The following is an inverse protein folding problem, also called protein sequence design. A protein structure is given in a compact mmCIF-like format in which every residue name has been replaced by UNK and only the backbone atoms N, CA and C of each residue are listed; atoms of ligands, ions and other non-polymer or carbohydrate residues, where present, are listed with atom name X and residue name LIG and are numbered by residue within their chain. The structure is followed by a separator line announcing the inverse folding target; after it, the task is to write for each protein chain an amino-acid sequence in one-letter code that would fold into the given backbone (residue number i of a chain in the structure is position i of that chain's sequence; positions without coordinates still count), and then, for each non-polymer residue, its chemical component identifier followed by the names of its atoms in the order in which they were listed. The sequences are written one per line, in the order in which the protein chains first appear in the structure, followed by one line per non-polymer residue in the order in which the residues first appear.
data_IF_227444900744
#
_entry.id   IF_227444900744
#
_cell.length_a   1.000
_cell.length_b   1.000
_cell.length_c   1.000
_cell.angle_alpha   90.00
_cell.angle_beta   90.00
_cell.angle_gamma   90.00
#
_symmetry.space_group_name_H-M   'P 1'
#
loop_
_entity.id
_entity.type
_entity.pdbx_description
1 polymer ?
#
# COMPACT_ATOMS: atom_id res chain seq x y z
N UNK A 1 2.71 -8.94 6.92
CA UNK A 1 2.54 -7.61 7.47
C UNK A 1 2.80 -7.63 8.70
N UNK A 2 4.11 -8.71 9.24
CA UNK A 2 4.27 -8.85 10.63
C UNK A 2 3.74 -7.21 11.29
N UNK A 3 4.48 -6.00 11.03
CA UNK A 3 4.34 -5.18 11.71
C UNK A 3 2.86 -4.53 12.44
N UNK A 4 1.90 -4.72 11.63
CA UNK A 4 0.81 -4.59 11.74
C UNK A 4 0.25 -5.28 13.18
N UNK A 5 0.68 -6.69 13.04
CA UNK A 5 0.57 -8.09 14.22
C UNK A 5 1.43 -7.45 15.39
N UNK A 6 2.18 -6.64 15.02
CA UNK A 6 3.05 -6.48 16.90
C UNK A 6 2.80 -5.16 17.02
N UNK A 7 1.95 -4.23 16.15
CA UNK A 7 1.23 -3.18 16.96
C UNK A 7 -0.27 -3.03 16.41
N UNK A 8 -0.76 -3.93 17.07
CA UNK A 8 -2.28 -3.92 16.76
C UNK A 8 -3.24 -2.62 16.70
N UNK A 9 -2.82 -1.45 17.58
CA UNK A 9 -3.34 -0.17 17.68
C UNK A 9 -2.70 0.76 17.03
N UNK A 10 -1.89 0.50 15.33
CA UNK A 10 -1.61 1.00 14.60
C UNK A 10 -2.50 1.84 13.69
N UNK A 11 -2.72 2.88 13.61
CA UNK A 11 -3.99 3.31 12.11
C UNK A 11 -3.08 3.74 10.95
N UNK A 12 -2.23 4.26 11.12
CA UNK A 12 -1.02 5.04 9.85
C UNK A 12 0.07 4.05 9.70
N UNK A 13 0.23 3.76 8.81
CA UNK A 13 1.14 3.42 8.10
C UNK A 13 1.96 3.91 7.09
N UNK A 14 2.87 3.86 6.16
CA UNK A 14 4.17 3.80 5.39
C UNK A 14 4.74 2.35 5.18
N UNK A 15 4.43 2.51 3.50
CA UNK A 15 5.11 1.71 2.64
C UNK A 15 6.01 2.29 1.62
N UNK A 16 7.10 1.64 1.59
CA UNK A 16 8.24 2.62 0.89
C UNK A 16 8.51 1.33 -0.26
N UNK A 17 8.33 2.02 -1.64
CA UNK A 17 8.25 0.92 -2.60
C UNK A 17 6.84 0.50 -3.32
N UNK A 18 6.10 0.47 -4.03
CA UNK A 18 5.04 -0.02 -4.66
C UNK A 18 5.06 -1.21 -5.16
N UNK A 19 5.59 -1.39 -6.34
CA UNK A 19 6.35 -2.43 -7.25
C UNK A 19 4.92 -3.18 -7.83
N UNK A 20 4.56 -4.40 -7.23
CA UNK A 20 3.76 -4.75 -6.88
C UNK A 20 1.94 -5.11 -6.94
N UNK A 21 2.14 -3.72 -5.81
CA UNK A 21 0.99 -3.72 -4.50
C UNK A 21 0.75 -4.60 -3.62
N UNK A 22 1.17 -5.62 -3.70
CA UNK A 22 1.18 -6.93 -2.75
C UNK A 22 0.71 -6.15 -1.46
N UNK A 23 2.19 -6.05 -1.20
CA UNK A 23 2.25 -5.40 0.43
C UNK A 23 1.22 -4.10 1.19
N UNK A 24 0.91 -3.15 -0.14
CA UNK A 24 -0.10 -2.47 0.33
C UNK A 24 -1.31 -2.70 0.74
N UNK A 25 -1.91 -3.51 -0.72
CA UNK A 25 -2.66 -4.50 -0.33
C UNK A 25 -2.83 -5.21 0.79
N UNK A 26 -2.15 -6.37 1.09
CA UNK A 26 -1.89 -6.43 2.79
C UNK A 26 -1.99 -5.81 3.63
N UNK A 27 -1.50 -4.48 3.79
CA UNK A 27 -1.91 -3.70 4.72
C UNK A 27 -2.92 -3.11 4.95
N UNK A 28 -3.65 -2.51 3.93
CA UNK A 28 -4.94 -1.93 3.59
C UNK A 28 -6.03 -2.94 3.85
N UNK A 29 -6.08 -3.81 4.00
CA UNK A 29 -7.19 -5.24 4.81
C UNK A 29 -6.93 -4.73 6.53
N UNK A 30 -5.66 -4.61 6.67
CA UNK A 30 -5.74 -4.09 8.52
C UNK A 30 -7.08 -3.56 9.03
N UNK A 31 -7.39 -4.12 9.95
CA UNK A 31 -9.13 -3.84 10.14
C UNK A 31 -9.03 -1.86 10.67
N UNK A 32 -7.79 -1.89 11.49
CA UNK A 32 -7.34 -0.60 12.24
C UNK A 32 -6.95 0.33 11.46
N UNK A 33 -6.92 0.53 9.80
CA UNK A 33 -5.68 1.26 9.09
C UNK A 33 -6.91 2.17 8.56
N UNK A 34 -6.15 3.20 8.99
CA UNK A 34 -6.95 5.07 8.87
C UNK A 34 -6.24 5.33 7.36
N UNK A 35 -4.99 5.69 7.72
CA UNK A 35 -4.27 6.31 7.08
C UNK A 35 -3.26 4.73 5.94
N UNK A 36 -2.80 5.16 4.55
CA UNK A 36 -1.57 4.55 4.34
C UNK A 36 -1.23 5.47 3.05
N UNK A 37 0.02 5.87 2.95
CA UNK A 37 1.03 6.42 2.54
C UNK A 37 2.49 5.34 1.80
N UNK A 38 1.72 5.19 0.31
CA UNK A 38 2.81 4.98 -0.66
C UNK A 38 3.80 5.52 -1.41
N UNK A 39 4.67 5.69 -0.61
CA UNK A 39 6.23 6.37 -1.70
C UNK A 39 6.90 5.45 -2.65
N UNK A 40 6.66 5.93 -3.46
CA UNK A 40 7.18 5.46 -4.83
C UNK A 40 8.08 5.97 -5.53
N UNK A 41 9.19 6.15 -6.51
CA UNK A 41 10.48 6.61 -7.32
C UNK A 41 10.19 6.15 -8.58
N UNK A 42 9.21 5.42 -9.15
CA UNK A 42 9.39 4.98 -10.34
C UNK A 42 8.05 5.34 -11.11
N UNK A 43 7.53 6.22 -11.80
CA UNK A 43 6.42 6.36 -12.95
C UNK A 43 6.02 5.48 -13.30
N UNK A 44 7.14 4.47 -13.76
CA UNK A 44 6.76 3.19 -14.74
C UNK A 44 6.03 2.06 -13.89
N UNK A 45 6.42 1.97 -12.61
CA UNK A 45 5.78 1.38 -11.36
C UNK A 45 4.74 1.45 -11.43
N UNK A 46 4.05 2.39 -10.73
CA UNK A 46 2.77 2.74 -10.79
C UNK A 46 1.69 2.94 -11.81
N UNK A 47 2.07 2.73 -12.95
CA UNK A 47 1.21 2.26 -14.18
C UNK A 47 1.41 0.78 -14.43
N UNK A 48 2.23 0.28 -14.16
CA UNK A 48 2.46 -1.56 -14.19
C UNK A 48 1.44 -1.98 -13.37
N UNK A 49 1.40 -1.54 -12.17
CA UNK A 49 0.91 -2.25 -10.63
C UNK A 49 -0.42 -2.77 -11.12
N UNK A 50 -1.43 -1.99 -11.59
CA UNK A 50 -2.69 -2.34 -12.39
C UNK A 50 -2.62 -3.81 -13.16
N UNK A 51 -1.61 -4.28 -13.23
CA UNK A 51 -1.38 -5.23 -14.29
C UNK A 51 -1.64 -6.80 -13.32
N UNK A 52 -1.31 -6.44 -11.90
CA UNK A 52 -0.96 -7.26 -10.60
C UNK A 52 -2.18 -6.94 -9.57
N UNK A 53 -3.72 -6.33 -10.13
CA UNK A 53 -4.80 -5.80 -9.60
C UNK A 53 -5.54 -7.49 -8.85
N UNK A 54 -5.33 -8.71 -9.88
CA UNK A 54 -6.03 -9.31 -9.10
C UNK A 54 -5.03 -10.07 -7.92
N UNK A 55 -3.98 -9.39 -7.23
CA UNK A 55 -3.21 -10.37 -6.51
C UNK A 55 -2.80 -9.16 -5.42
N UNK A 56 -2.92 -8.08 -5.78
CA UNK A 56 -2.96 -6.70 -4.70
C UNK A 56 -4.22 -6.06 -4.06
N UNK A 57 -5.50 -6.84 -4.32
CA UNK A 57 -6.48 -6.31 -4.05
C UNK A 57 -7.31 -4.99 -4.03
N UNK A 58 -6.05 -4.34 -5.67
CA UNK A 58 -6.54 -2.98 -6.48
C UNK A 58 -6.35 -1.87 -5.67
N UNK A 59 -5.57 -2.08 -4.47
CA UNK A 59 -5.50 -1.08 -3.47
C UNK A 59 -5.12 -0.02 -3.61
N UNK A 60 -4.42 0.67 -4.35
CA UNK A 60 -4.49 1.97 -5.17
C UNK A 60 -6.39 2.66 -5.19
N UNK A 61 -7.01 2.02 -5.30
CA UNK A 61 -8.25 2.36 -5.48
C UNK A 61 -9.25 2.06 -3.74
N UNK A 62 -8.42 1.96 -2.84
CA UNK A 62 -8.79 2.23 -1.32
C UNK A 62 -8.42 3.74 -1.16
N UNK A 63 -9.58 4.73 -0.62
CA UNK A 63 -9.57 6.10 -0.43
C UNK A 63 -8.73 6.60 0.56
N UNK A 64 -8.15 5.22 1.73
CA UNK A 64 -7.30 4.91 2.63
C UNK A 64 -5.88 5.07 2.25
N UNK A 65 -5.51 5.15 0.86
CA UNK A 65 -4.17 4.91 0.44
C UNK A 65 -3.81 6.11 -0.65
N UNK A 66 -2.56 6.66 -0.27
CA UNK A 66 -2.26 7.47 -0.41
C UNK A 66 -0.64 7.42 -1.41
N UNK A 67 -0.68 7.52 -2.79
CA UNK A 67 0.15 7.26 -3.14
C UNK A 67 1.23 8.81 -3.05
N UNK A 68 2.18 8.81 -3.11
CA UNK A 68 3.09 9.90 -3.15
C UNK A 68 4.23 9.09 -4.18
N UNK A 69 4.29 9.88 -5.69
CA UNK A 69 5.90 9.95 -6.12
C UNK A 69 7.03 10.63 -6.00
N UNK A 70 8.41 10.18 -5.13
CA UNK A 70 8.81 10.87 -4.66
C UNK A 70 10.45 10.26 -4.55
N UNK A 71 11.53 10.43 -4.49
CA UNK A 71 12.54 10.34 -5.08
C UNK A 71 13.24 9.41 -3.63
#
# INVERSE_FOLDING_TARGET
DIGMLLRPGAHDALVIGLASGVTVGSVEQWPGIEHLVVAEISPSVTHAERWFAPYNHDALHDPRVNLVLDD
#
